data_IF_300658653035
#
_entry.id   IF_300658653035
#
_cell.length_a   1.000
_cell.length_b   1.000
_cell.length_c   1.000
_cell.angle_alpha   90.00
_cell.angle_beta   90.00
_cell.angle_gamma   90.00
#
_symmetry.space_group_name_H-M   'P 1'
#
loop_
_entity.id
_entity.type
_entity.pdbx_description
1 polymer ?
#
# COMPACT_ATOMS: atom_id res chain seq x y z
N UNK A 1 -5.91 -15.52 -1.88
CA UNK A 1 -6.76 -15.32 -0.39
C UNK A 1 -7.79 -14.05 -0.19
N UNK A 2 -8.80 -14.36 0.18
CA UNK A 2 -9.63 -12.81 0.41
C UNK A 2 -8.80 -12.48 1.82
N UNK A 3 -8.68 -11.43 2.23
CA UNK A 3 -8.11 -10.81 3.58
C UNK A 3 -9.20 -11.49 4.13
N UNK A 4 -9.07 -12.43 5.25
CA UNK A 4 -10.02 -12.72 6.31
C UNK A 4 -10.00 -11.77 7.35
N UNK A 5 -11.18 -11.27 7.79
CA UNK A 5 -11.61 -10.19 9.13
C UNK A 5 -12.02 -11.02 9.67
N UNK A 6 -11.72 -11.36 11.00
CA UNK A 6 -11.48 -11.63 12.39
C UNK A 6 -12.32 -11.14 13.27
N UNK A 7 -14.12 -11.13 12.44
CA UNK A 7 -15.16 -10.43 13.62
C UNK A 7 -16.28 -11.46 12.89
N UNK A 8 -17.17 -12.20 13.60
CA UNK A 8 -17.76 -12.79 14.40
C UNK A 8 -19.03 -12.10 13.66
N UNK A 9 -20.02 -12.31 12.56
CA UNK A 9 -21.23 -11.58 12.03
C UNK A 9 -22.14 -10.81 12.87
N UNK A 10 -21.84 -10.09 13.83
CA UNK A 10 -22.96 -9.53 15.11
C UNK A 10 -23.18 -8.23 15.61
N UNK A 11 -23.06 -7.29 15.20
CA UNK A 11 -23.48 -6.12 14.92
C UNK A 11 -24.57 -5.35 14.45
N UNK A 12 -25.62 -5.87 14.81
CA UNK A 12 -26.93 -4.88 14.31
C UNK A 12 -27.29 -3.81 13.62
N UNK A 13 -28.01 -4.19 12.75
CA UNK A 13 -29.46 -3.36 12.18
C UNK A 13 -29.49 -1.68 12.95
N UNK A 14 -29.16 -0.89 12.77
CA UNK A 14 -29.66 0.50 12.96
C UNK A 14 -28.68 1.50 12.69
N UNK A 15 -28.75 2.39 11.12
CA UNK A 15 -28.73 3.79 12.09
C UNK A 15 -28.64 4.20 10.21
N UNK A 16 -29.54 4.40 9.02
CA UNK A 16 -29.77 4.91 8.29
C UNK A 16 -29.68 6.48 8.47
N UNK A 17 -29.14 7.06 7.02
CA UNK A 17 -29.61 8.82 6.56
C UNK A 17 -28.41 9.58 7.32
N UNK A 18 -27.20 9.51 6.55
CA UNK A 18 -26.69 10.67 5.96
C UNK A 18 -25.75 10.60 4.71
N UNK A 19 -26.99 9.31 3.99
CA UNK A 19 -26.15 8.97 2.45
C UNK A 19 -26.45 9.68 1.40
N UNK A 20 -26.03 9.97 0.61
CA UNK A 20 -26.21 10.33 -1.15
C UNK A 20 -24.90 10.41 -2.07
N UNK A 21 -23.55 10.58 -1.43
CA UNK A 21 -22.09 10.04 -2.41
C UNK A 21 -21.64 8.94 -1.77
N UNK A 22 -21.09 8.95 -0.70
CA UNK A 22 -20.68 7.99 0.43
C UNK A 22 -20.90 6.34 -0.39
N UNK A 23 -21.99 6.60 -0.35
CA UNK A 23 -22.91 4.94 -0.74
C UNK A 23 -22.83 4.03 -2.54
N UNK A 24 -22.03 5.33 -3.04
CA UNK A 24 -21.74 4.70 -4.91
C UNK A 24 -20.26 3.93 -4.65
N UNK A 25 -19.59 5.36 -4.07
CA UNK A 25 -18.30 4.72 -3.67
C UNK A 25 -17.52 3.76 -2.75
N UNK A 26 -18.02 3.84 -1.83
CA UNK A 26 -17.64 3.11 -0.25
C UNK A 26 -17.99 1.80 -0.09
N UNK A 27 -17.74 0.49 -0.55
CA UNK A 27 -18.21 -0.47 -0.78
C UNK A 27 -17.27 -1.59 -0.09
N UNK A 28 -16.96 -1.40 0.80
CA UNK A 28 -16.38 -2.76 1.67
C UNK A 28 -16.83 -3.89 2.16
N UNK A 29 -16.15 -5.07 2.35
CA UNK A 29 -17.23 -6.25 2.40
C UNK A 29 -17.67 -6.38 4.43
N UNK A 30 -16.72 -5.50 4.93
CA UNK A 30 -16.83 -5.23 6.72
C UNK A 30 -17.21 -3.52 6.71
N UNK A 31 -18.35 -3.38 6.69
CA UNK A 31 -18.75 -1.76 6.77
C UNK A 31 -19.38 -1.72 8.54
N UNK A 32 -18.11 -0.75 9.04
CA UNK A 32 -18.10 -0.12 10.51
C UNK A 32 -19.47 1.00 10.18
N UNK A 33 -20.39 1.71 10.87
CA UNK A 33 -20.98 2.82 10.83
C UNK A 33 -20.42 3.20 11.85
N UNK A 34 -20.63 4.85 11.47
CA UNK A 34 -20.19 5.87 12.49
C UNK A 34 -18.85 6.42 12.22
N UNK A 35 -18.02 5.90 11.75
CA UNK A 35 -16.59 6.48 11.73
C UNK A 35 -16.58 7.37 10.54
N UNK A 36 -15.79 8.36 10.76
CA UNK A 36 -15.12 9.49 9.17
C UNK A 36 -14.69 8.76 8.32
N UNK A 37 -15.37 9.02 7.47
CA UNK A 37 -15.54 8.55 6.04
C UNK A 37 -15.08 9.78 5.16
N UNK A 38 -13.33 9.92 4.45
CA UNK A 38 -13.10 10.79 3.43
C UNK A 38 -12.20 9.69 2.55
N UNK A 39 -12.24 9.86 1.11
CA UNK A 39 -11.19 9.34 0.31
C UNK A 39 -9.84 9.71 0.94
N UNK A 40 -9.66 11.25 0.79
CA UNK A 40 -7.95 11.02 1.06
C UNK A 40 -8.00 12.01 2.23
N UNK A 41 -7.01 11.76 3.63
CA UNK A 41 -6.94 12.30 5.06
C UNK A 41 -5.79 13.15 5.10
N UNK A 42 -6.00 14.13 5.74
CA UNK A 42 -5.46 15.10 6.40
C UNK A 42 -3.69 15.09 6.87
N UNK A 43 -3.22 15.14 5.72
CA UNK A 43 -1.44 14.89 6.76
C UNK A 43 -1.69 15.32 7.92
N UNK A 44 -1.97 16.63 8.71
CA UNK A 44 -1.92 16.75 10.14
C UNK A 44 -2.54 16.13 11.18
N UNK A 45 -3.21 14.89 10.52
CA UNK A 45 -3.75 13.82 11.15
C UNK A 45 -2.64 12.68 11.86
N UNK A 46 -1.59 12.60 10.86
CA UNK A 46 -0.86 11.33 11.36
C UNK A 46 0.17 12.00 11.36
N UNK A 47 0.95 12.86 12.09
CA UNK A 47 2.03 13.89 11.83
C UNK A 47 2.79 12.98 12.73
N UNK A 48 3.05 12.14 13.53
CA UNK A 48 4.11 11.43 14.20
C UNK A 48 4.61 10.45 12.97
N UNK A 49 3.47 9.18 12.64
CA UNK A 49 3.67 8.15 11.34
C UNK A 49 4.34 8.95 10.64
N UNK A 50 3.89 9.74 9.65
CA UNK A 50 4.64 10.61 8.52
C UNK A 50 5.77 11.59 8.88
N UNK A 51 6.19 11.90 9.94
CA UNK A 51 7.14 12.84 10.03
C UNK A 51 8.58 11.65 10.37
N UNK A 52 7.87 10.25 11.46
CA UNK A 52 8.79 9.29 11.13
C UNK A 52 9.36 8.16 10.16
N UNK A 53 8.14 8.28 8.85
CA UNK A 53 8.52 7.36 8.11
C UNK A 53 8.86 8.42 6.92
N UNK A 54 9.14 9.52 6.93
CA UNK A 54 9.51 10.88 6.04
C UNK A 54 10.98 10.87 6.44
N UNK A 55 11.43 11.01 7.80
CA UNK A 55 12.13 11.37 8.16
C UNK A 55 13.54 9.88 7.76
N UNK A 56 13.00 8.77 7.93
CA UNK A 56 13.52 7.25 7.48
C UNK A 56 13.46 7.22 5.93
N UNK A 57 13.13 8.07 5.16
CA UNK A 57 12.79 7.79 3.52
C UNK A 57 14.04 7.10 3.10
N UNK A 58 15.53 8.14 3.43
CA UNK A 58 16.30 7.34 2.59
C UNK A 58 16.99 6.12 3.09
N UNK A 59 16.53 5.96 4.07
CA UNK A 59 17.17 4.43 4.90
C UNK A 59 16.37 3.81 4.08
N UNK A 60 15.28 3.85 3.96
CA UNK A 60 14.03 2.92 3.60
C UNK A 60 13.90 2.59 2.06
N UNK A 61 14.71 3.82 1.55
CA UNK A 61 14.81 3.67 -0.16
C UNK A 61 16.12 2.83 -0.24
N UNK A 62 16.98 3.30 0.53
CA UNK A 62 18.11 2.04 -0.17
C UNK A 62 17.96 0.82 0.31
N UNK A 63 17.01 0.09 1.11
CA UNK A 63 16.81 -1.10 1.27
C UNK A 63 15.85 -1.76 0.17
N UNK A 64 15.00 -1.17 -0.59
CA UNK A 64 14.34 -1.30 -1.58
C UNK A 64 15.01 -1.35 -2.71
N UNK A 65 16.25 -0.66 -2.79
CA UNK A 65 16.96 -0.69 -4.30
C UNK A 65 18.30 -1.87 -4.26
N UNK A 66 18.14 -2.07 -3.05
CA UNK A 66 19.13 -3.49 -2.91
C UNK A 66 18.32 -4.60 -3.07
N UNK A 67 17.11 -4.52 -2.70
CA UNK A 67 15.67 -5.62 -2.70
C UNK A 67 15.32 -5.81 -4.15
N UNK A 68 15.46 -4.49 -5.03
CA UNK A 68 15.09 -4.76 -6.65
C UNK A 68 16.56 -5.07 -7.20
N UNK A 69 17.75 -4.51 -6.62
CA UNK A 69 19.15 -4.77 -7.64
C UNK A 69 19.70 -6.62 -7.63
N UNK A 70 18.83 -7.29 -6.64
CA UNK A 70 18.75 -8.68 -6.60
C UNK A 70 17.89 -9.75 -7.51
N UNK A 71 16.54 -8.55 -8.09
CA UNK A 71 16.02 -9.15 -9.15
C UNK A 71 16.30 -8.69 -10.64
N UNK A 72 17.38 -7.75 -10.58
CA UNK A 72 17.98 -7.75 -12.20
C UNK A 72 18.97 -8.65 -12.40
N UNK A 73 20.42 -9.54 -10.66
CA UNK A 73 21.35 -10.13 -10.84
C UNK A 73 21.03 -11.63 -10.91
N UNK A 74 19.65 -11.82 -10.98
CA UNK A 74 19.64 -13.42 -10.72
C UNK A 74 19.73 -14.56 -11.85
N UNK A 75 21.39 -15.34 -11.72
CA UNK A 75 21.71 -16.30 -12.51
C UNK A 75 20.47 -17.28 -12.54
N UNK A 76 20.17 -18.35 -13.42
CA UNK A 76 19.36 -19.08 -13.59
C UNK A 76 19.06 -20.39 -12.05
N UNK A 77 20.06 -20.31 -12.02
CA UNK A 77 20.83 -21.22 -10.62
C UNK A 77 21.19 -20.73 -9.02
N UNK A 78 20.14 -18.93 -8.91
CA UNK A 78 20.62 -18.57 -7.98
C UNK A 78 19.03 -19.24 -7.57
N UNK A 79 19.26 -19.49 -5.94
CA UNK A 79 17.84 -19.87 -5.08
C UNK A 79 16.85 -18.79 -5.41
N UNK A 80 15.74 -18.86 -5.39
CA UNK A 80 14.96 -17.25 -5.78
C UNK A 80 15.09 -16.65 -4.53
N UNK A 81 15.11 -15.34 -4.82
CA UNK A 81 15.00 -14.08 -3.66
C UNK A 81 13.69 -14.24 -3.13
N UNK A 82 12.96 -15.21 -2.84
CA UNK A 82 11.89 -15.58 -2.40
C UNK A 82 10.64 -14.07 -1.88
N UNK A 83 11.28 -12.65 -1.74
CA UNK A 83 10.90 -12.38 -1.13
C UNK A 83 9.52 -11.25 -2.37
N UNK A 84 9.93 -10.64 -3.27
CA UNK A 84 8.83 -10.53 -3.93
C UNK A 84 7.72 -11.30 -4.54
N UNK A 85 6.67 -11.28 -4.44
CA UNK A 85 5.22 -12.24 -4.82
C UNK A 85 4.19 -11.47 -5.65
N UNK A 86 4.03 -11.75 -6.75
CA UNK A 86 2.82 -11.01 -7.88
C UNK A 86 1.52 -11.14 -6.54
N UNK A 87 1.18 -9.91 -7.14
CA UNK A 87 -0.61 -9.66 -6.28
C UNK A 87 -1.66 -10.49 -6.75
N UNK A 88 -1.74 -11.61 -6.21
CA UNK A 88 -2.72 -12.61 -6.40
C UNK A 88 -4.44 -12.31 -6.55
N UNK A 89 -4.58 -11.11 -6.74
CA UNK A 89 -6.18 -10.91 -6.90
C UNK A 89 -7.07 -10.64 -7.65
N UNK A 90 -5.95 -11.17 -9.10
CA UNK A 90 -6.32 -11.23 -10.25
C UNK A 90 -7.23 -9.07 -10.60
N UNK A 91 -6.85 -8.85 -9.55
CA UNK A 91 -7.78 -6.98 -10.02
C UNK A 91 -6.52 -6.22 -11.17
N UNK A 92 -5.45 -6.79 -11.55
CA UNK A 92 -4.40 -6.16 -12.44
C UNK A 92 -3.99 -6.44 -13.72
N UNK A 93 -3.29 -5.15 -14.35
CA UNK A 93 -3.07 -5.91 -15.94
C UNK A 93 -1.57 -5.33 -15.53
N UNK A 94 -0.39 -5.91 -16.23
CA UNK A 94 1.07 -5.53 -16.19
C UNK A 94 2.04 -6.32 -14.98
N UNK A 95 2.92 -5.53 -14.35
CA UNK A 95 3.47 -6.48 -13.13
C UNK A 95 3.60 -5.62 -11.93
N UNK A 96 2.36 -6.25 -11.03
CA UNK A 96 2.39 -5.62 -10.02
C UNK A 96 2.98 -6.92 -8.89
N UNK A 97 3.71 -6.31 -7.96
CA UNK A 97 4.80 -7.03 -6.83
C UNK A 97 4.46 -6.42 -5.60
N UNK A 98 4.36 -7.45 -4.54
CA UNK A 98 4.67 -7.56 -3.35
C UNK A 98 5.74 -7.55 -2.28
N UNK A 99 6.29 -6.97 -1.45
CA UNK A 99 7.67 -7.38 -0.67
C UNK A 99 6.43 -7.31 1.04
N UNK A 100 6.44 -8.46 1.57
CA UNK A 100 5.48 -8.43 3.04
C UNK A 100 6.43 -8.22 4.00
N UNK A 101 5.99 -7.02 5.01
CA UNK A 101 7.30 -7.40 6.09
C UNK A 101 6.35 -7.59 7.75
N UNK A 102 4.87 -7.27 7.45
CA UNK A 102 3.94 -7.66 7.68
C UNK A 102 2.12 -7.93 7.42
N UNK A 103 1.70 -8.32 8.07
CA UNK A 103 0.35 -9.14 7.57
C UNK A 103 -0.77 -10.04 8.06
N UNK A 104 -1.73 -9.11 8.29
CA UNK A 104 -2.72 -10.06 9.00
C UNK A 104 -2.54 -10.56 10.90
N UNK A 105 -1.90 -9.27 11.04
CA UNK A 105 -1.10 -9.49 12.39
C UNK A 105 -0.32 -10.25 13.03
N UNK A 106 0.06 -10.68 11.48
CA UNK A 106 1.60 -11.22 11.74
C UNK A 106 2.92 -11.01 11.24
N UNK A 107 3.99 -11.02 11.99
CA UNK A 107 5.24 -10.38 11.41
C UNK A 107 6.30 -11.66 10.08
N UNK A 108 6.66 -11.27 9.11
CA UNK A 108 7.11 -11.83 8.06
C UNK A 108 8.85 -11.90 8.15
N UNK A 109 9.18 -12.75 8.99
CA UNK A 109 10.54 -12.73 9.60
C UNK A 109 11.66 -12.37 8.66
N UNK A 110 11.40 -13.11 7.46
CA UNK A 110 11.73 -13.13 6.07
C UNK A 110 12.23 -11.45 5.39
N UNK A 111 11.06 -11.19 5.85
CA UNK A 111 10.73 -9.69 5.14
C UNK A 111 11.15 -8.89 5.89
N UNK A 112 11.12 -8.60 7.45
CA UNK A 112 11.58 -7.80 8.22
C UNK A 112 13.11 -7.59 8.60
N UNK A 113 13.94 -9.25 8.09
CA UNK A 113 15.33 -9.70 8.32
C UNK A 113 16.27 -8.93 7.10
N UNK A 114 15.18 -8.40 5.67
CA UNK A 114 15.79 -8.22 4.79
C UNK A 114 15.46 -6.48 4.39
N UNK A 115 14.62 -6.14 5.42
CA UNK A 115 14.17 -4.75 5.80
C UNK A 115 14.43 -4.13 7.19
N UNK A 116 15.54 -4.03 8.12
CA UNK A 116 16.03 -4.22 9.24
C UNK A 116 15.65 -2.64 9.43
N UNK A 117 16.05 -1.65 8.71
CA UNK A 117 16.08 -0.38 9.42
C UNK A 117 14.26 0.04 9.01
N UNK A 118 13.56 -0.53 7.86
CA UNK A 118 12.19 -0.04 7.67
C UNK A 118 11.25 -0.91 8.95
N UNK A 119 11.54 -1.89 9.50
CA UNK A 119 11.32 -2.35 10.41
C UNK A 119 11.40 -2.02 11.45
N UNK A 120 12.81 -1.38 12.56
CA UNK A 120 13.00 -0.70 13.16
C UNK A 120 12.24 0.69 13.26
N UNK A 121 11.38 1.17 12.36
CA UNK A 121 11.15 2.49 12.22
C UNK A 121 9.64 1.75 12.39
N UNK A 122 8.42 1.06 11.76
CA UNK A 122 7.48 0.50 12.24
C UNK A 122 7.08 0.12 12.97
N UNK A 123 8.04 -0.49 14.32
CA UNK A 123 7.81 -1.49 15.39
C UNK A 123 7.50 -0.05 16.19
N UNK A 124 8.11 1.06 16.18
CA UNK A 124 7.85 1.94 16.90
C UNK A 124 7.00 3.13 16.54
N UNK A 125 5.83 3.11 16.04
CA UNK A 125 4.94 3.91 15.47
C UNK A 125 3.99 2.96 16.16
N UNK A 126 3.15 4.04 16.86
CA UNK A 126 1.53 4.06 17.28
C UNK A 126 0.56 3.97 15.96
N UNK A 127 -0.42 3.17 16.16
CA UNK A 127 -1.19 3.11 15.78
C UNK A 127 -0.96 2.41 14.58
N UNK A 128 -0.04 1.52 14.26
CA UNK A 128 0.22 0.67 13.03
C UNK A 128 -0.41 -0.49 13.66
N UNK A 129 -1.17 -0.97 12.45
CA UNK A 129 -2.23 -2.30 12.84
C UNK A 129 -1.24 -3.56 12.56
N UNK A 130 0.12 -3.53 13.51
CA UNK A 130 0.84 -4.79 13.02
C UNK A 130 0.23 -5.88 14.20
N UNK A 131 -0.55 -5.66 15.24
CA UNK A 131 -1.20 -7.40 16.07
C UNK A 131 -2.74 -6.91 15.33
N UNK A 132 -3.18 -6.63 14.01
CA UNK A 132 -4.81 -7.08 13.60
C UNK A 132 -4.51 -7.16 12.14
N UNK A 133 -5.31 -6.98 11.59
CA UNK A 133 -5.54 -7.54 10.14
C UNK A 133 -5.04 -6.69 8.83
N UNK A 134 -4.16 -5.74 9.38
CA UNK A 134 -3.45 -4.76 8.61
C UNK A 134 -2.48 -5.23 8.02
N UNK A 135 -1.57 -4.18 7.19
CA UNK A 135 -0.36 -5.02 6.52
C UNK A 135 0.60 -4.03 6.10
N UNK A 136 1.92 -4.43 6.36
CA UNK A 136 3.18 -3.70 5.74
C UNK A 136 3.75 -4.15 4.98
N UNK A 137 4.00 -3.62 3.70
CA UNK A 137 4.56 -4.22 2.47
C UNK A 137 4.98 -2.97 1.64
N UNK A 138 6.45 -3.09 1.08
CA UNK A 138 6.75 -2.76 -0.17
C UNK A 138 5.66 -2.96 -1.18
N UNK A 139 5.47 -2.25 -2.01
CA UNK A 139 4.29 -2.39 -3.55
C UNK A 139 5.35 -2.12 -4.00
N UNK A 140 5.76 -2.64 -5.79
CA UNK A 140 6.17 -2.59 -6.69
C UNK A 140 4.96 -2.73 -8.09
N UNK A 141 5.23 -1.38 -8.69
CA UNK A 141 4.49 -1.43 -10.13
C UNK A 141 5.32 -1.15 -11.26
N UNK A 142 5.52 -1.86 -12.47
CA UNK A 142 6.20 -1.35 -13.63
C UNK A 142 5.77 -0.61 -14.39
N UNK A 143 6.00 0.06 -15.47
CA UNK A 143 5.17 0.59 -16.54
C UNK A 143 4.72 -0.33 -17.12
N UNK A 144 3.28 0.76 -17.49
CA UNK A 144 2.19 -0.36 -18.12
C UNK A 144 1.22 -1.18 -17.23
N UNK A 145 1.78 -1.26 -15.68
CA UNK A 145 0.82 -1.81 -14.71
C UNK A 145 -0.63 -0.53 -14.28
N UNK A 146 -1.47 -1.40 -14.60
CA UNK A 146 -3.52 -0.94 -14.30
C UNK A 146 -3.87 -1.72 -13.23
N UNK A 147 -4.11 -1.48 -11.95
CA UNK A 147 -5.25 -2.08 -11.05
C UNK A 147 -6.68 -1.26 -11.59
N UNK A 148 -7.62 -2.22 -11.31
CA UNK A 148 -8.98 -2.11 -11.46
C UNK A 148 -9.55 -1.08 -10.47
N UNK A 149 -10.76 -0.11 -10.52
CA UNK A 149 -11.25 -0.05 -9.69
C UNK A 149 -12.02 -0.90 -8.73
N UNK A 150 -11.32 -1.29 -7.00
CA UNK A 150 -11.78 -2.11 -6.53
C UNK A 150 -11.99 -1.53 -4.77
N UNK A 151 -12.41 -1.87 -3.92
CA UNK A 151 -12.43 -1.31 -2.83
C UNK A 151 -12.03 -2.37 -1.90
N UNK A 152 -11.44 -2.03 -0.64
CA UNK A 152 -10.53 -2.60 0.32
C UNK A 152 -12.11 -3.25 1.45
N UNK A 153 -11.28 -4.45 1.80
CA UNK A 153 -12.57 -5.21 2.96
C UNK A 153 -13.19 -4.77 3.42
N UNK A 154 -12.79 -3.32 4.51
CA UNK A 154 -13.16 -2.88 5.71
C UNK A 154 -13.07 -0.88 5.60
N UNK A 155 -13.40 -0.70 6.34
CA UNK A 155 -13.51 0.99 6.50
C UNK A 155 -12.93 1.05 8.30
N UNK A 156 -12.71 0.49 8.79
CA UNK A 156 -11.71 0.49 10.18
C UNK A 156 -10.38 0.60 9.97
N UNK A 157 -9.73 0.62 8.59
CA UNK A 157 -8.61 1.04 8.45
C UNK A 157 -8.46 1.84 7.44
N UNK A 158 -7.06 2.60 7.71
CA UNK A 158 -6.59 3.80 6.96
C UNK A 158 -5.18 3.63 6.26
N UNK A 159 -5.17 3.88 5.34
CA UNK A 159 -4.01 2.88 4.05
C UNK A 159 -2.75 4.09 4.11
N UNK A 160 -1.90 4.00 4.57
CA UNK A 160 -0.99 5.15 4.17
C UNK A 160 0.25 4.51 3.24
N UNK A 161 0.82 5.40 2.21
CA UNK A 161 1.80 5.60 1.20
C UNK A 161 2.93 6.05 1.67
N UNK A 162 4.03 5.69 1.55
CA UNK A 162 4.99 6.21 1.76
C UNK A 162 5.89 6.20 0.35
N UNK A 163 5.92 6.75 -0.76
CA UNK A 163 6.78 6.76 -2.39
C UNK A 163 8.09 6.69 -1.96
N UNK A 164 8.82 5.51 -2.41
CA UNK A 164 10.52 5.54 -2.68
C UNK A 164 11.14 5.59 -3.82
N UNK A 165 10.08 4.91 -4.53
CA UNK A 165 10.80 5.33 -5.77
C UNK A 165 9.09 5.87 -7.12
N UNK A 166 9.86 6.61 -7.80
CA UNK A 166 8.54 7.32 -8.60
C UNK A 166 8.53 7.73 -9.88
N UNK A 167 8.66 7.09 -10.98
CA UNK A 167 9.11 6.93 -12.53
C UNK A 167 8.93 8.52 -12.69
N UNK A 168 10.14 8.74 -13.39
CA UNK A 168 10.14 10.29 -14.28
C UNK A 168 9.35 9.87 -15.72
N UNK A 169 9.25 10.96 -16.16
CA UNK A 169 8.83 11.32 -17.65
C UNK A 169 7.36 10.67 -17.92
N UNK A 170 6.87 9.69 -17.27
CA UNK A 170 5.42 8.80 -17.40
C UNK A 170 4.80 9.35 -16.21
N UNK A 171 3.42 9.18 -16.58
CA UNK A 171 1.81 9.36 -15.69
C UNK A 171 2.12 8.26 -14.71
N UNK A 172 1.98 8.37 -13.28
CA UNK A 172 1.58 7.63 -12.05
C UNK A 172 0.64 8.54 -11.54
N UNK A 173 -0.21 7.59 -10.80
CA UNK A 173 -1.10 8.25 -9.94
C UNK A 173 -2.32 6.92 -9.30
N UNK A 174 -2.76 8.05 -8.49
CA UNK A 174 -3.91 6.92 -7.75
C UNK A 174 -4.90 7.73 -7.51
N UNK A 175 -6.23 7.17 -7.96
CA UNK A 175 -7.56 7.67 -8.01
C UNK A 175 -7.96 7.08 -6.74
N UNK A 176 -8.75 7.67 -5.70
CA UNK A 176 -9.72 7.22 -4.97
C UNK A 176 -11.03 7.98 -4.92
N UNK A 177 -12.48 7.40 -5.00
CA UNK A 177 -13.47 8.19 -5.03
C UNK A 177 -13.58 8.91 -6.16
N UNK A 178 -12.97 8.88 -7.40
CA UNK A 178 -13.13 10.03 -8.68
C UNK A 178 -11.63 10.90 -8.20
N UNK A 179 -11.01 10.86 -6.45
CA UNK A 179 -10.24 12.22 -6.89
C UNK A 179 -8.69 11.48 -7.18
N UNK A 180 -8.27 12.14 -8.03
CA UNK A 180 -6.59 11.47 -8.23
C UNK A 180 -6.06 12.72 -7.51
N UNK A 181 -4.65 12.11 -6.91
CA UNK A 181 -3.36 12.13 -6.14
C UNK A 181 -2.39 11.55 -7.34
N UNK A 182 -1.63 12.23 -7.30
CA UNK A 182 0.23 11.58 -8.17
C UNK A 182 0.84 11.34 -6.66
N UNK A 183 1.51 10.24 -7.06
CA UNK A 183 3.40 10.15 -5.98
C UNK A 183 3.90 10.93 -5.95
N UNK A 184 4.50 11.68 -4.42
CA UNK A 184 6.04 12.36 -4.53
C UNK A 184 6.53 11.77 -3.82
N UNK A 185 7.94 11.58 -4.21
CA UNK A 185 8.85 10.53 -3.83
C UNK A 185 9.05 11.24 -2.22
N UNK A 186 9.16 10.24 -1.01
CA UNK A 186 9.23 10.75 0.52
C UNK A 186 8.15 11.53 0.94
N UNK A 187 7.32 11.75 0.62
CA UNK A 187 5.89 12.23 0.99
C UNK A 187 4.56 11.06 0.73
N UNK A 188 4.41 11.13 2.45
CA UNK A 188 3.33 10.31 2.82
C UNK A 188 1.84 11.01 2.41
N UNK A 189 1.07 9.91 1.58
CA UNK A 189 -0.35 10.03 0.90
C UNK A 189 -1.03 9.17 2.12
N UNK A 190 -2.00 9.11 2.46
CA UNK A 190 -3.19 8.44 3.79
C UNK A 190 -4.36 8.63 2.99
N UNK A 191 -5.23 7.48 2.55
CA UNK A 191 -6.83 7.30 1.71
C UNK A 191 -7.29 6.27 2.95
N UNK A 192 -8.26 6.44 2.02
CA UNK A 192 -9.31 5.52 2.86
C UNK A 192 -9.61 4.09 1.84
N UNK A 193 -8.63 3.04 1.67
CA UNK A 193 -8.98 2.36 0.69
C UNK A 193 -10.56 1.21 0.61
N UNK A 194 -10.94 1.77 1.86
CA UNK A 194 -12.56 1.16 1.82
C UNK A 194 -13.51 1.71 0.41
N UNK A 195 -13.23 3.12 0.36
CA UNK A 195 -13.27 3.56 -1.08
C UNK A 195 -12.96 2.85 -2.16
N UNK A 196 -13.73 3.11 -3.22
CA UNK A 196 -13.17 2.45 -4.84
C UNK A 196 -12.02 3.21 -5.04
N UNK A 197 -11.05 2.67 -5.31
CA UNK A 197 -9.34 3.04 -5.77
C UNK A 197 -8.85 2.18 -6.86
N UNK A 198 -8.10 3.04 -7.70
CA UNK A 198 -7.34 2.50 -8.46
C UNK A 198 -5.92 2.90 -8.66
N UNK A 199 -4.74 2.79 -9.26
CA UNK A 199 -3.88 2.79 -9.23
C UNK A 199 -3.07 2.43 -10.69
N UNK A 200 -2.28 3.44 -11.44
CA UNK A 200 -1.72 2.97 -12.80
C UNK A 200 -0.39 3.56 -12.61
N UNK A 201 0.54 2.72 -13.60
CA UNK A 201 1.67 3.69 -14.13
C UNK A 201 2.01 3.54 -15.28
N UNK A 202 1.87 4.25 -16.59
CA UNK A 202 1.36 4.69 -17.53
C UNK A 202 2.71 3.97 -18.75
N UNK A 203 2.27 3.35 -19.55
CA UNK A 203 3.97 2.71 -20.27
C UNK A 203 4.52 3.87 -20.34
N UNK A 204 6.32 3.12 -20.46
CA UNK A 204 7.25 4.17 -20.73
C UNK A 204 7.44 3.85 -22.16
N UNK A 205 8.06 5.01 -23.01
CA UNK A 205 8.52 4.57 -24.29
C UNK A 205 9.74 4.32 -24.30
N UNK A 206 10.92 4.15 -23.23
CA UNK A 206 12.25 3.91 -22.95
C UNK A 206 12.96 3.01 -22.29
N UNK A 207 13.48 2.17 -22.64
CA UNK A 207 13.73 0.86 -21.28
C UNK A 207 14.44 1.52 -20.55
N UNK A 208 14.42 1.20 -19.23
CA UNK A 208 15.47 2.07 -18.40
C UNK A 208 15.68 0.37 -17.04
N UNK A 209 16.90 0.94 -16.26
CA UNK A 209 16.61 -0.02 -14.72
C UNK A 209 15.49 -0.24 -14.68
N UNK A 210 15.04 -1.34 -13.73
CA UNK A 210 13.86 -1.55 -12.70
C UNK A 210 13.74 -0.67 -11.64
N UNK A 211 14.63 -0.14 -11.46
CA UNK A 211 14.92 1.19 -9.99
C UNK A 211 14.92 2.15 -10.55
N UNK A 212 15.01 2.74 -12.06
CA UNK A 212 14.10 3.81 -12.41
C UNK A 212 12.62 4.08 -12.89
N UNK A 213 12.49 3.14 -13.31
CA UNK A 213 11.24 2.70 -14.18
C UNK A 213 9.97 2.32 -12.83
N UNK A 214 10.61 1.62 -11.91
CA UNK A 214 9.57 1.21 -10.92
C UNK A 214 9.01 2.31 -9.98
N UNK A 215 7.53 2.22 -9.95
CA UNK A 215 6.78 2.69 -8.66
C UNK A 215 7.11 1.94 -7.59
N UNK A 216 7.73 2.38 -6.35
CA UNK A 216 7.51 1.71 -5.48
C UNK A 216 7.37 2.16 -3.95
N UNK A 217 6.42 1.59 -3.52
CA UNK A 217 5.70 2.73 -2.39
C UNK A 217 5.62 1.78 -0.97
N UNK A 218 6.04 2.23 -0.05
CA UNK A 218 6.05 1.44 1.48
C UNK A 218 4.18 1.87 1.71
N UNK A 219 3.28 0.17 1.62
CA UNK A 219 2.36 0.52 2.39
C UNK A 219 2.33 0.23 3.83
N UNK A 220 1.81 1.22 4.55
CA UNK A 220 1.68 0.68 6.12
C UNK A 220 -0.08 1.10 6.10
N UNK A 221 -0.93 -0.12 6.81
CA UNK A 221 -2.44 -0.03 7.09
C UNK A 221 -2.48 0.71 8.58
N UNK A 222 -3.26 1.61 9.34
CA UNK A 222 -3.60 2.68 9.99
C UNK A 222 -4.86 2.35 10.55
N UNK A 223 -5.44 2.26 12.22
CA UNK A 223 -6.27 2.45 12.62
C UNK A 223 -6.86 3.98 12.51
#
# INVERSE_FOLDING_TARGET
>A
EEEEWPLDAAVGESALVRASLARTTQRPTHLFPGLRATPFWPRSAFTDVIGALEGAVSSIRHEVCSLLAGLEGTDEDSEPTMAWEPQGEGLHAGVWQKFVLWAAGRRVEAGCRAAPRTTEVVEKLAGVMLEAPGRVAFSLMLPGTRLKPHCGPTNHRLRLHLPLLVPRGVQCGLVVAGERRDWVEGECLVFDDSFEHEAFVEELCEPRSVVDSARVVLIVDLW
#
